data_IF_514334285433
#
_entry.id   IF_514334285433
#
_cell.length_a   1.000
_cell.length_b   1.000
_cell.length_c   1.000
_cell.angle_alpha   90.00
_cell.angle_beta   90.00
_cell.angle_gamma   90.00
#
_symmetry.space_group_name_H-M   'P 1'
#
loop_
_entity.id
_entity.type
_entity.pdbx_description
1 polymer ?
#
# COMPACT_ATOMS: atom_id res chain seq x y z
N UNK A 1 7.03 20.56 15.42
CA UNK A 1 5.47 20.49 14.79
C UNK A 1 5.81 19.09 14.21
N UNK A 2 4.80 17.73 14.56
CA UNK A 2 4.85 16.59 13.95
C UNK A 2 3.80 16.62 12.83
N UNK A 3 5.09 16.59 11.28
CA UNK A 3 4.55 16.47 10.00
C UNK A 3 3.82 15.23 9.93
N UNK A 4 3.45 14.45 9.92
CA UNK A 4 1.85 13.66 9.45
C UNK A 4 2.74 13.18 8.28
N UNK A 5 3.23 12.24 8.13
CA UNK A 5 3.84 11.44 6.83
C UNK A 5 3.20 10.73 6.31
N UNK A 6 3.21 10.72 4.55
CA UNK A 6 2.29 9.73 3.81
C UNK A 6 2.63 8.10 3.89
N UNK A 7 2.28 7.10 4.41
CA UNK A 7 2.89 6.00 4.28
C UNK A 7 3.41 5.47 2.90
N UNK A 8 2.52 6.04 1.91
CA UNK A 8 2.86 5.88 0.68
C UNK A 8 4.13 6.19 0.16
N UNK A 9 3.73 7.43 0.13
CA UNK A 9 4.82 8.37 -0.75
C UNK A 9 6.16 9.13 -0.06
N UNK A 10 5.71 8.96 1.38
CA UNK A 10 6.52 9.50 2.60
C UNK A 10 6.48 11.30 2.59
N UNK A 11 6.00 11.95 1.72
CA UNK A 11 5.57 12.82 1.30
C UNK A 11 4.37 13.90 2.82
N UNK A 12 4.71 14.64 3.21
CA UNK A 12 4.01 15.56 4.57
C UNK A 12 2.96 15.94 3.90
N UNK A 13 1.72 15.39 4.38
CA UNK A 13 0.36 15.98 4.67
C UNK A 13 -0.16 16.04 6.04
N UNK A 14 -1.09 16.98 5.69
CA UNK A 14 -1.80 17.75 7.00
C UNK A 14 -3.08 16.75 7.32
N UNK A 15 -3.61 15.95 6.06
CA UNK A 15 -5.00 15.17 6.04
C UNK A 15 -4.62 13.62 5.40
N UNK A 16 -5.01 13.01 6.41
CA UNK A 16 -5.27 11.44 5.76
C UNK A 16 -6.78 11.09 5.11
N UNK A 17 -6.24 9.84 3.70
CA UNK A 17 -7.56 9.67 3.47
C UNK A 17 -7.98 8.11 3.32
N UNK A 18 -9.14 7.51 3.47
CA UNK A 18 -9.49 6.46 3.29
C UNK A 18 -9.15 5.73 4.59
N UNK A 19 -8.74 6.21 5.63
CA UNK A 19 -8.68 5.51 6.97
C UNK A 19 -7.05 4.67 6.84
N UNK A 20 -6.33 5.11 5.91
CA UNK A 20 -4.86 4.83 5.49
C UNK A 20 -4.16 6.38 5.67
N UNK A 21 -3.32 6.58 6.12
CA UNK A 21 -1.78 7.50 6.04
C UNK A 21 -1.86 8.01 4.71
N UNK A 22 -2.82 8.00 3.81
CA UNK A 22 -2.16 8.42 2.20
C UNK A 22 -2.51 9.67 1.83
N UNK A 23 -1.63 10.81 1.98
CA UNK A 23 -2.04 11.88 1.06
C UNK A 23 -2.86 12.56 -0.04
N UNK A 24 -3.41 13.06 -0.09
CA UNK A 24 -4.52 13.31 -1.22
C UNK A 24 -4.14 12.86 -2.90
N UNK A 25 -2.69 12.77 -3.16
CA UNK A 25 -2.47 12.46 -4.33
C UNK A 25 -2.45 10.94 -4.31
N UNK A 26 -2.20 10.13 -3.58
CA UNK A 26 -2.16 8.90 -3.54
C UNK A 26 -3.70 8.36 -3.20
N UNK A 27 -4.49 8.90 -2.94
CA UNK A 27 -6.09 8.56 -2.61
C UNK A 27 -6.85 8.77 -3.90
N UNK A 28 -6.34 9.75 -4.95
CA UNK A 28 -6.77 10.00 -5.95
C UNK A 28 -6.13 9.18 -7.23
N UNK A 29 -4.69 8.65 -6.97
CA UNK A 29 -3.98 7.68 -7.83
C UNK A 29 -4.53 6.03 -7.45
N UNK A 30 -4.93 5.78 -6.74
CA UNK A 30 -5.68 4.49 -6.00
C UNK A 30 -7.20 4.21 -6.63
N UNK A 31 -8.36 5.44 -6.82
CA UNK A 31 -9.17 5.57 -6.73
C UNK A 31 -9.49 5.57 -8.08
N UNK A 32 -8.55 6.31 -9.09
CA UNK A 32 -8.28 6.07 -10.41
C UNK A 32 -7.59 4.75 -10.82
N UNK A 33 -6.98 4.15 -10.40
CA UNK A 33 -6.49 2.70 -10.48
C UNK A 33 -7.16 1.87 -10.47
N UNK A 34 -7.85 1.27 -9.62
CA UNK A 34 -8.14 0.49 -9.28
C UNK A 34 -9.93 0.43 -9.85
N UNK A 35 -10.25 1.45 -10.42
CA UNK A 35 -11.63 1.50 -11.58
C UNK A 35 -10.64 0.85 -12.85
N UNK A 36 -9.23 0.57 -13.18
CA UNK A 36 -9.07 0.55 -14.29
C UNK A 36 -9.46 -0.90 -15.42
N UNK A 37 -8.90 -1.46 -16.22
CA UNK A 37 -9.67 -2.66 -16.58
C UNK A 37 -8.08 -3.26 -17.53
N UNK A 38 -7.21 -2.47 -17.53
CA UNK A 38 -5.65 -2.79 -17.63
C UNK A 38 -4.80 -2.59 -16.31
N UNK A 39 -4.67 -3.99 -15.85
CA UNK A 39 -3.17 -3.73 -14.73
C UNK A 39 -2.02 -3.18 -15.23
N UNK A 40 -1.14 -2.39 -14.28
CA UNK A 40 0.00 -1.61 -14.51
C UNK A 40 1.17 -2.94 -14.35
N UNK A 41 1.79 -2.71 -15.05
CA UNK A 41 3.11 -4.03 -15.52
C UNK A 41 4.23 -3.40 -14.54
N UNK A 42 5.01 -3.95 -13.86
CA UNK A 42 6.02 -3.44 -12.94
C UNK A 42 7.39 -3.87 -14.13
N UNK A 43 8.34 -3.11 -14.17
CA UNK A 43 9.71 -3.70 -14.82
C UNK A 43 10.55 -4.32 -14.13
N UNK A 44 10.68 -3.71 -12.97
CA UNK A 44 12.23 -3.92 -12.03
C UNK A 44 11.44 -5.36 -11.12
N UNK A 45 10.34 -6.21 -11.46
CA UNK A 45 9.87 -7.10 -11.02
C UNK A 45 9.45 -7.05 -9.30
N UNK A 46 8.88 -5.84 -8.99
CA UNK A 46 8.37 -5.13 -7.71
C UNK A 46 9.34 -4.70 -6.68
N UNK A 47 10.86 -4.78 -7.15
CA UNK A 47 11.64 -4.14 -6.64
C UNK A 47 11.71 -2.71 -6.00
N UNK A 48 10.95 -1.90 -6.60
CA UNK A 48 10.90 -0.46 -6.67
C UNK A 48 10.30 -0.02 -5.20
N UNK A 49 9.30 -1.27 -4.37
CA UNK A 49 9.34 -0.67 -3.38
C UNK A 49 10.61 -0.32 -2.05
N UNK A 50 11.45 -1.53 -2.44
CA UNK A 50 12.56 -0.97 -1.79
C UNK A 50 13.53 0.18 -2.17
N UNK A 51 12.85 0.91 -2.82
CA UNK A 51 14.17 1.85 -3.69
C UNK A 51 13.46 3.13 -3.81
N UNK A 52 12.19 2.81 -2.84
CA UNK A 52 11.31 4.29 -2.62
C UNK A 52 10.70 4.68 -4.08
N UNK A 53 10.67 4.04 -4.89
CA UNK A 53 10.74 4.72 -6.00
C UNK A 53 9.19 4.65 -6.74
N UNK A 54 8.35 5.40 -6.43
CA UNK A 54 7.04 6.05 -6.89
C UNK A 54 6.74 6.14 -8.21
N UNK A 55 8.23 5.92 -8.96
CA UNK A 55 7.70 6.41 -10.18
C UNK A 55 6.53 5.38 -11.04
N UNK A 56 6.79 3.85 -10.46
CA UNK A 56 6.41 2.26 -10.91
C UNK A 56 4.88 2.32 -10.31
N UNK A 57 4.09 2.64 -11.20
CA UNK A 57 2.97 2.82 -10.76
C UNK A 57 2.12 1.43 -10.77
N UNK A 58 2.70 0.16 -10.63
CA UNK A 58 1.95 -0.95 -10.47
C UNK A 58 2.60 -0.96 -8.99
N UNK A 59 4.25 -0.91 -8.60
CA UNK A 59 4.19 -0.94 -7.15
C UNK A 59 3.67 0.02 -6.07
N UNK A 60 3.45 1.29 -6.69
CA UNK A 60 2.54 2.20 -6.25
C UNK A 60 1.22 1.55 -5.56
N UNK A 61 0.48 1.25 -6.65
CA UNK A 61 -0.57 0.67 -5.82
C UNK A 61 -0.78 -0.55 -5.50
N UNK A 62 0.32 -1.51 -5.66
CA UNK A 62 0.18 -2.62 -4.88
C UNK A 62 0.58 -2.21 -3.23
N UNK A 63 1.70 -1.38 -3.10
CA UNK A 63 1.85 -0.60 -1.58
C UNK A 63 0.55 0.00 -0.88
N UNK A 64 0.02 0.69 -1.83
CA UNK A 64 -1.69 1.24 -0.95
C UNK A 64 -2.71 0.06 -1.04
N UNK A 65 -2.86 -1.05 -2.00
CA UNK A 65 -3.87 -1.98 -1.55
C UNK A 65 -3.00 -3.14 -0.33
N UNK A 66 -2.10 -3.23 0.08
CA UNK A 66 -1.34 -3.40 0.74
C UNK A 66 -1.91 -2.78 2.08
N UNK A 67 -1.57 -1.35 2.40
CA UNK A 67 -2.14 -0.64 3.45
C UNK A 67 -3.75 -1.14 3.67
N UNK A 68 -4.74 -0.50 2.65
CA UNK A 68 -6.03 -0.76 2.63
C UNK A 68 -6.37 -2.21 3.24
N UNK A 69 -5.81 -3.59 2.84
CA UNK A 69 -5.98 -4.84 3.07
C UNK A 69 -5.57 -5.09 4.50
N UNK A 70 -4.94 -3.80 5.58
CA UNK A 70 -4.55 -4.01 7.34
C UNK A 70 -6.23 -3.20 8.01
N UNK A 71 -7.33 -4.01 8.13
CA UNK A 71 -7.79 -3.80 8.72
C UNK A 71 -7.32 -3.60 10.17
N UNK A 72 -7.52 -2.47 10.43
CA UNK A 72 -7.07 -2.20 11.92
C UNK A 72 -7.93 -3.50 13.10
N UNK A 73 -6.44 -4.39 13.17
CA UNK A 73 -6.53 -5.60 13.99
C UNK A 73 -6.39 -4.23 15.60
N UNK A 74 -7.25 -4.10 16.28
CA UNK A 74 -7.26 -3.68 17.54
C UNK A 74 -6.33 -4.18 18.06
N UNK A 75 -5.63 -3.40 18.87
CA UNK A 75 -4.24 -3.73 19.65
C UNK A 75 -4.82 -5.11 20.59
N UNK A 76 -3.71 -5.95 20.69
CA UNK A 76 -4.15 -7.05 20.82
C UNK A 76 -4.22 -8.66 20.16
N UNK A 77 -2.69 -8.62 20.22
CA UNK A 77 -1.87 -10.54 19.93
C UNK A 77 -3.28 -11.32 19.43
N UNK A 78 -2.93 -11.63 18.67
CA UNK A 78 -2.08 -13.02 18.21
C UNK A 78 -2.17 -14.16 16.78
N UNK A 79 -1.24 -14.62 16.41
CA UNK A 79 -0.37 -15.55 15.47
C UNK A 79 -1.22 -16.75 15.38
N UNK A 80 -1.23 -16.61 14.45
CA UNK A 80 -1.72 -18.10 13.08
C UNK A 80 -0.53 -18.22 12.07
N UNK A 81 0.11 -19.54 12.69
CA UNK A 81 0.67 -20.41 12.32
C UNK A 81 0.46 -20.68 10.60
N UNK A 82 1.56 -20.30 9.78
CA UNK A 82 1.51 -20.93 8.06
C UNK A 82 2.28 -22.65 8.58
N UNK A 83 1.46 -23.25 8.94
CA UNK A 83 1.57 -25.38 8.58
C UNK A 83 1.18 -25.36 7.02
N UNK A 84 2.05 -25.83 6.75
CA UNK A 84 2.23 -26.27 5.11
C UNK A 84 1.18 -27.42 4.60
N UNK A 85 0.99 -27.64 2.99
CA UNK A 85 0.68 -28.23 2.19
C UNK A 85 1.25 -29.52 2.57
N UNK A 86 0.83 -30.65 2.68
CA UNK A 86 1.17 -32.32 2.46
C UNK A 86 0.27 -32.97 2.64
N UNK A 87 -0.11 -33.57 1.17
CA UNK A 87 0.20 -34.50 0.43
C UNK A 87 -0.37 -36.13 1.40
N UNK A 88 -0.88 -36.35 1.36
CA UNK A 88 -1.70 -37.96 0.80
C UNK A 88 -3.27 -38.12 0.87
#
# INVERSE_FOLDING_TARGET
MDGNTCRVCDAETPVFHYGIDACRACAVFYRRTRARKTPFVCKNKQRCAVEGNLLCKKCRFDKIERLFGQKKTKRGEKKVSLTFCEIL
#
